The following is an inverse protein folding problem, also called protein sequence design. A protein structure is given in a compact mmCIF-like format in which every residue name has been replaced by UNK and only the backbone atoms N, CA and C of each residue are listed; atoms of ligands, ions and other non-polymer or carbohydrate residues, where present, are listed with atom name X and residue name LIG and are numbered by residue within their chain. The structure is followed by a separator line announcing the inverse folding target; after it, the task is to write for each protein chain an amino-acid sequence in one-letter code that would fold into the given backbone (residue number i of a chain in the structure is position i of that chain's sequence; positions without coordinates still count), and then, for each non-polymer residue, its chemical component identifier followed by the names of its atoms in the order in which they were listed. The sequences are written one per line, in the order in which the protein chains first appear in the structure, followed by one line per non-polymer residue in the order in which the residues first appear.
data_IF_960909815841
#
_entry.id   IF_960909815841
#
_cell.length_a   1.000
_cell.length_b   1.000
_cell.length_c   1.000
_cell.angle_alpha   90.00
_cell.angle_beta   90.00
_cell.angle_gamma   90.00
#
_symmetry.space_group_name_H-M   'P 1'
#
loop_
_entity.id
_entity.type
_entity.pdbx_description
1 polymer ?
#
# COMPACT_ATOMS: atom_id res chain seq x y z
N UNK A 1 21.89 -7.75 -18.63
CA UNK A 1 21.66 -8.31 -17.17
C UNK A 1 20.95 -7.63 -16.38
N UNK A 2 19.74 -8.64 -15.66
CA UNK A 2 18.63 -7.95 -15.42
C UNK A 2 19.05 -7.59 -13.82
N UNK A 3 18.19 -6.29 -13.66
CA UNK A 3 18.44 -5.73 -12.60
C UNK A 3 17.84 -6.62 -11.24
N UNK A 4 18.04 -6.88 -9.88
CA UNK A 4 17.14 -7.64 -9.32
C UNK A 4 17.21 -7.32 -7.82
N UNK A 5 17.73 -5.78 -7.59
CA UNK A 5 17.54 -4.93 -6.80
C UNK A 5 16.03 -4.12 -6.77
N UNK A 6 15.45 -4.64 -5.04
CA UNK A 6 14.32 -3.99 -5.07
C UNK A 6 14.17 -2.65 -5.08
N UNK A 7 13.17 -1.69 -5.39
CA UNK A 7 13.11 -0.27 -4.94
C UNK A 7 13.13 -0.31 -3.19
N UNK A 8 13.48 0.98 -3.03
CA UNK A 8 13.36 1.48 -1.42
C UNK A 8 11.70 1.57 -1.22
N UNK A 9 11.63 1.16 0.09
CA UNK A 9 9.64 1.32 0.52
C UNK A 9 9.32 2.68 0.83
N UNK A 10 8.15 2.74 -0.17
CA UNK A 10 7.20 3.82 -0.12
C UNK A 10 6.95 4.12 1.32
N UNK A 11 6.30 5.31 1.19
CA UNK A 11 6.06 6.30 2.75
C UNK A 11 4.25 6.05 2.97
N UNK A 12 3.82 5.17 3.35
CA UNK A 12 2.66 4.99 3.87
C UNK A 12 2.06 6.65 4.66
N UNK A 13 1.69 7.63 3.97
CA UNK A 13 1.41 9.17 4.60
C UNK A 13 -0.05 8.75 5.88
N UNK A 14 -0.97 7.70 5.34
CA UNK A 14 -1.94 7.35 6.21
C UNK A 14 -2.93 6.73 5.42
N UNK A 15 -3.95 6.46 6.58
CA UNK A 15 -5.61 6.34 5.81
C UNK A 15 -6.61 6.62 6.42
N UNK A 16 -7.59 7.11 5.83
CA UNK A 16 -8.21 8.38 6.45
C UNK A 16 -9.68 7.78 6.34
N UNK A 17 -10.87 7.79 6.79
CA UNK A 17 -11.53 7.23 6.36
C UNK A 17 -12.90 8.57 5.99
N UNK A 18 -13.60 7.78 4.57
CA UNK A 18 -14.30 8.77 3.84
C UNK A 18 -15.81 8.16 3.69
N UNK A 19 -16.55 8.82 3.09
CA UNK A 19 -17.85 7.85 3.27
C UNK A 19 -17.65 6.51 1.97
N UNK A 20 -16.73 7.28 0.75
CA UNK A 20 -17.01 6.44 -0.48
C UNK A 20 -15.97 4.92 -0.01
N UNK A 21 -15.06 5.11 1.19
CA UNK A 21 -14.28 3.69 1.60
C UNK A 21 -13.22 4.78 2.69
N UNK A 22 -11.85 4.12 2.38
CA UNK A 22 -11.15 4.58 3.27
C UNK A 22 -9.86 5.13 2.45
N UNK A 23 -8.99 6.16 2.44
CA UNK A 23 -8.68 6.94 1.38
C UNK A 23 -6.56 6.58 1.69
N UNK A 24 -5.81 6.07 1.23
CA UNK A 24 -5.02 5.91 1.60
C UNK A 24 -3.78 6.87 0.73
N UNK A 25 -2.80 7.31 1.68
CA UNK A 25 -2.18 8.11 0.90
C UNK A 25 -0.40 7.60 1.01
N UNK A 26 -0.02 7.64 -0.58
CA UNK A 26 1.10 7.00 -0.33
C UNK A 26 2.26 7.88 -1.12
N UNK A 27 2.92 8.20 -0.53
CA UNK A 27 4.17 9.01 -1.33
C UNK A 27 5.52 8.41 -1.38
N UNK A 28 6.24 8.35 -1.96
CA UNK A 28 7.71 8.15 -2.79
C UNK A 28 8.28 9.00 -3.11
N UNK A 29 10.14 8.27 -3.32
CA UNK A 29 11.42 9.65 -3.26
C UNK A 29 11.27 9.58 -4.90
N UNK A 30 11.70 10.64 -5.41
CA UNK A 30 12.26 10.74 -6.78
C UNK A 30 13.37 9.90 -7.28
N UNK A 31 13.87 9.34 -6.32
CA UNK A 31 15.13 8.42 -7.07
C UNK A 31 15.01 7.30 -7.06
N UNK A 32 13.36 6.45 -6.55
CA UNK A 32 13.14 5.48 -6.48
C UNK A 32 12.52 5.08 -7.99
N UNK A 33 12.55 3.81 -8.32
CA UNK A 33 12.69 3.08 -9.58
C UNK A 33 11.00 2.27 -9.75
N UNK A 34 10.50 2.92 -8.49
CA UNK A 34 9.20 2.21 -8.87
C UNK A 34 8.30 1.74 -9.82
N UNK A 35 7.80 0.97 -10.13
CA UNK A 35 6.71 1.39 -11.79
C UNK A 35 4.94 1.32 -10.61
N UNK A 36 4.98 0.54 -9.58
CA UNK A 36 3.65 0.96 -9.09
C UNK A 36 3.77 0.47 -7.43
N UNK A 37 2.29 0.20 -6.72
CA UNK A 37 2.38 0.18 -5.76
C UNK A 37 1.43 -1.40 -5.36
N UNK A 38 1.61 -2.20 -4.59
CA UNK A 38 0.92 -3.17 -4.01
C UNK A 38 0.60 -2.94 -2.28
N UNK A 39 -0.66 -3.14 -2.39
CA UNK A 39 -1.34 -2.42 -1.11
C UNK A 39 -1.69 -3.32 -0.82
N UNK A 40 -1.32 -3.66 0.95
CA UNK A 40 -1.93 -4.75 1.46
C UNK A 40 -2.72 -4.73 2.58
N UNK A 41 -3.92 -4.96 3.16
CA UNK A 41 -4.45 -5.06 3.89
C UNK A 41 -5.10 -6.09 4.86
N UNK A 42 -5.31 -6.07 5.96
CA UNK A 42 -5.91 -7.26 7.53
C UNK A 42 -7.07 -6.47 7.88
N UNK A 43 -7.83 -7.25 8.94
CA UNK A 43 -8.92 -6.53 9.04
C UNK A 43 -8.26 -7.01 10.60
N UNK A 44 -8.77 -6.02 11.36
CA UNK A 44 -8.64 -5.52 12.49
C UNK A 44 -6.92 -4.85 12.95
N UNK A 45 -6.11 -4.88 13.69
CA UNK A 45 -5.20 -4.36 14.42
C UNK A 45 -4.20 -5.62 14.39
N UNK A 46 -4.27 -6.61 12.82
CA UNK A 46 -3.52 -7.36 13.30
C UNK A 46 -2.38 -7.20 12.19
N UNK A 47 -1.12 -8.19 11.87
CA UNK A 47 -0.13 -7.44 11.30
C UNK A 47 -0.82 -8.24 9.92
N UNK A 48 0.38 -7.56 9.58
CA UNK A 48 0.22 -7.96 7.97
C UNK A 48 1.33 -8.20 6.97
N UNK A 49 1.03 -9.25 6.58
CA UNK A 49 2.15 -10.25 5.72
C UNK A 49 2.13 -10.25 4.83
N UNK A 50 2.94 -9.53 3.98
CA UNK A 50 3.27 -9.33 2.50
C UNK A 50 3.58 -10.36 1.55
N UNK A 51 3.81 -11.53 2.09
CA UNK A 51 4.86 -12.91 1.58
C UNK A 51 2.83 -13.83 1.22
N UNK A 52 1.49 -13.06 2.14
CA UNK A 52 0.58 -13.74 1.86
C UNK A 52 -0.46 -13.38 0.90
N UNK A 53 -0.55 -13.65 -0.24
CA UNK A 53 -1.60 -12.76 -1.15
C UNK A 53 -2.96 -12.75 -0.56
N UNK A 54 -3.58 -13.31 0.36
CA UNK A 54 -5.15 -12.93 0.50
C UNK A 54 -4.85 -11.58 1.34
N UNK A 55 -3.98 -11.19 2.01
CA UNK A 55 -3.50 -9.77 2.55
C UNK A 55 -3.33 -8.23 1.41
N UNK A 56 -3.51 -9.14 0.10
CA UNK A 56 -3.09 -8.33 -1.33
C UNK A 56 -4.32 -7.31 -1.33
N UNK A 57 -4.46 -6.41 -1.22
CA UNK A 57 -6.08 -5.43 -1.98
C UNK A 57 -5.93 -5.21 -3.08
N UNK A 58 -5.10 -4.92 -3.38
CA UNK A 58 -4.99 -4.04 -5.22
C UNK A 58 -3.30 -3.50 -4.88
N UNK A 59 -3.00 -3.11 -6.11
CA UNK A 59 -1.75 -2.77 -6.64
C UNK A 59 -2.41 -1.01 -7.52
N UNK A 60 -1.53 0.06 -7.74
CA UNK A 60 -1.61 1.26 -7.92
C UNK A 60 -0.32 1.46 -8.68
N UNK A 61 -0.68 1.57 -10.36
CA UNK A 61 0.74 2.68 -10.64
C UNK A 61 1.39 3.94 -10.30
N UNK A 62 2.21 3.75 -10.13
CA UNK A 62 3.19 5.43 -10.09
C UNK A 62 3.07 6.01 -11.16
N UNK A 63 2.04 7.12 -10.97
CA UNK A 63 1.78 8.13 -12.28
C UNK A 63 2.86 9.77 -11.68
N UNK A 64 2.98 9.70 -10.52
CA UNK A 64 3.31 10.38 -9.71
C UNK A 64 3.80 10.22 -8.64
N UNK A 65 4.34 11.20 -7.93
CA UNK A 65 5.24 11.15 -6.87
C UNK A 65 4.33 11.02 -5.30
N UNK A 66 3.12 11.49 -5.49
CA UNK A 66 2.43 11.06 -4.56
C UNK A 66 1.00 10.10 -4.92
N UNK A 67 0.59 9.25 -4.83
CA UNK A 67 -0.65 8.56 -5.01
C UNK A 67 -1.56 8.52 -4.12
N UNK A 68 -2.99 8.19 -4.53
CA UNK A 68 -4.17 7.99 -3.69
C UNK A 68 -5.03 7.13 -4.30
N UNK A 69 -4.95 6.03 -3.34
CA UNK A 69 -6.12 4.84 -3.20
C UNK A 69 -7.52 5.23 -2.88
N UNK A 70 -8.24 4.50 -3.26
CA UNK A 70 -9.62 4.83 -2.04
C UNK A 70 -9.99 3.17 -1.78
N UNK A 71 -9.84 2.08 -1.11
CA UNK A 71 -10.87 1.43 -0.75
C UNK A 71 -12.09 1.55 -0.48
N UNK A 72 -13.15 0.94 -1.83
CA UNK A 72 -14.02 1.24 -1.73
C UNK A 72 -14.96 -0.30 -1.23
N UNK A 73 -14.17 -0.98 -0.61
CA UNK A 73 -14.28 -2.45 0.08
C UNK A 73 -14.68 -2.55 1.56
N UNK A 74 -14.09 -1.41 2.29
CA UNK A 74 -13.99 -1.38 3.28
C UNK A 74 -15.64 -1.29 3.62
N UNK A 75 -15.87 -1.98 5.15
CA UNK A 75 -16.88 -1.78 5.74
C UNK A 75 -17.47 -1.00 6.39
N UNK A 76 -18.62 -0.13 6.80
CA UNK A 76 -18.47 0.74 8.00
C UNK A 76 -18.67 0.14 9.32
N UNK A 77 -17.93 0.61 10.21
CA UNK A 77 -17.40 0.09 11.35
C UNK A 77 -16.30 -0.70 11.25
N UNK A 78 -16.09 -1.17 10.45
CA UNK A 78 -14.72 -2.58 10.69
C UNK A 78 -13.19 -1.79 11.01
N UNK A 79 -12.55 -2.12 11.11
CA UNK A 79 -11.22 -1.97 11.65
C UNK A 79 -10.31 -2.49 10.16
N UNK A 80 -9.42 -1.86 9.93
CA UNK A 80 -8.33 -1.99 8.90
C UNK A 80 -7.08 -1.67 9.14
N UNK A 81 -5.85 -2.77 9.13
CA UNK A 81 -5.10 -2.48 8.97
C UNK A 81 -4.32 -2.63 7.81
N UNK A 82 -2.98 -1.46 7.20
CA UNK A 82 -2.77 -1.32 5.84
C UNK A 82 -0.91 -1.26 5.79
N UNK A 83 -0.27 -1.55 5.03
CA UNK A 83 0.79 -1.47 4.85
C UNK A 83 0.90 -1.67 2.85
N UNK A 84 2.12 -0.52 2.93
CA UNK A 84 2.72 -0.54 1.33
C UNK A 84 3.51 -0.96 0.79
N UNK A 85 4.21 -1.56 0.10
CA UNK A 85 5.06 -1.77 -0.94
C UNK A 85 5.40 -1.02 -2.09
N UNK A 86 6.75 -1.22 -2.65
CA UNK A 86 7.20 -0.42 -3.93
C UNK A 86 7.80 -1.84 -4.88
N UNK A 87 7.00 -1.75 -6.19
CA UNK A 87 7.50 -2.74 -6.85
C UNK A 87 7.73 -1.71 -8.46
N UNK A 88 8.64 -2.68 -8.67
CA UNK A 88 9.52 -1.87 -10.07
C UNK A 88 9.17 -2.56 -11.21
N UNK A 89 9.69 -2.60 -12.74
CA UNK A 89 8.99 -3.12 -13.73
C UNK A 89 9.13 -4.38 -13.74
N UNK A 90 10.80 -5.13 -13.27
CA UNK A 90 10.73 -6.18 -13.38
C UNK A 90 10.30 -7.45 -12.66
N UNK A 91 9.25 -6.39 -11.35
CA UNK A 91 8.40 -7.23 -10.40
C UNK A 91 9.14 -7.79 -8.95
N UNK A 92 10.78 -6.84 -8.90
CA UNK A 92 11.31 -7.02 -7.67
C UNK A 92 10.07 -5.83 -6.58
N UNK A 93 10.28 -6.59 -5.24
CA UNK A 93 8.82 -6.24 -4.60
C UNK A 93 9.75 -5.32 -3.41
N UNK A 94 9.63 -4.53 -2.81
CA UNK A 94 10.44 -3.24 -1.70
C UNK A 94 10.19 -4.18 -0.39
N UNK A 95 10.82 -4.27 0.89
CA UNK A 95 9.90 -4.20 2.21
C UNK A 95 8.66 -3.21 2.38
N UNK A 96 7.87 -3.60 3.08
CA UNK A 96 6.70 -3.29 3.44
C UNK A 96 7.27 -1.89 4.13
N UNK A 97 6.38 -0.33 4.00
CA UNK A 97 5.95 0.71 4.70
C UNK A 97 5.87 0.18 6.44
N UNK A 98 5.88 1.33 6.60
CA UNK A 98 4.62 1.02 8.30
C UNK A 98 3.63 1.22 8.06
N UNK A 99 3.04 0.64 8.91
CA UNK A 99 1.10 0.46 8.58
C UNK A 99 0.69 1.26 9.32
N UNK A 100 -0.69 1.32 8.74
CA UNK A 100 -1.54 2.29 9.87
C UNK A 100 -2.53 1.62 10.08
N UNK A 101 -3.03 1.79 11.43
CA UNK A 101 -4.69 0.96 11.48
C UNK A 101 -5.92 2.28 11.85
N UNK A 102 -7.01 1.69 10.74
CA UNK A 102 -7.90 2.50 10.73
C UNK A 102 -9.46 2.02 10.80
N UNK A 103 -10.32 2.77 11.54
CA UNK A 103 -11.75 2.18 11.34
C UNK A 103 -12.31 3.04 9.88
N UNK A 104 -13.39 2.03 9.64
CA UNK A 104 -13.93 2.74 8.28
C UNK A 104 -15.13 3.77 9.11
N UNK A 105 -15.72 4.45 8.11
CA UNK A 105 -16.99 5.53 8.61
C UNK A 105 -18.22 4.56 8.21
#
# INVERSE_FOLDING_TARGET
WIDHNPPKQPTLKGAIPRDEGIAIGIIDNRDNDSAYYAIYRVNGKNEVDIQNPKNLLTTVRKTKLGEIYVDKTAISGETYTYVVTAVDRLHNESVASSHTTVSAK
#
